data_IF_903530456072
#
_entry.id   IF_903530456072
#
_cell.length_a   1.000
_cell.length_b   1.000
_cell.length_c   1.000
_cell.angle_alpha   90.00
_cell.angle_beta   90.00
_cell.angle_gamma   90.00
#
_symmetry.space_group_name_H-M   'P 1'
#
loop_
_entity.id
_entity.type
_entity.pdbx_description
1 polymer ?
#
# COMPACT_ATOMS: atom_id res chain seq x y z
N UNK A 1 18.30 -15.89 10.29
CA UNK A 1 17.97 -15.32 8.67
C UNK A 1 17.72 -14.14 8.16
N UNK A 2 18.92 -13.45 7.58
CA UNK A 2 18.46 -11.69 7.09
C UNK A 2 17.24 -11.73 7.06
N UNK A 3 16.88 -10.08 7.58
CA UNK A 3 15.40 -9.98 7.27
C UNK A 3 15.08 -9.58 5.84
N UNK A 4 14.18 -9.44 5.63
CA UNK A 4 13.47 -9.48 4.26
C UNK A 4 13.97 -7.75 3.76
N UNK A 5 13.94 -7.34 2.27
CA UNK A 5 14.62 -5.93 2.23
C UNK A 5 13.66 -5.54 2.97
N UNK A 6 12.16 -5.49 2.60
CA UNK A 6 11.56 -4.84 2.83
C UNK A 6 11.71 -3.90 4.93
N UNK A 7 12.43 -4.59 5.74
CA UNK A 7 12.60 -4.18 6.75
C UNK A 7 14.00 -3.55 7.09
N UNK A 8 14.65 -3.61 6.01
CA UNK A 8 15.79 -3.07 5.97
C UNK A 8 16.74 -3.10 4.60
N UNK A 9 15.54 -1.83 4.24
CA UNK A 9 16.19 -1.20 2.77
C UNK A 9 17.40 -0.49 2.86
N UNK A 10 17.91 -0.19 3.26
CA UNK A 10 19.60 0.99 3.80
C UNK A 10 19.19 2.07 3.94
N UNK A 11 18.13 2.42 4.30
CA UNK A 11 17.40 4.21 4.47
C UNK A 11 16.35 4.13 5.24
N UNK A 12 15.52 5.29 4.82
CA UNK A 12 14.46 5.88 5.47
C UNK A 12 13.18 4.66 4.39
N UNK A 13 12.21 4.54 5.48
CA UNK A 13 10.75 4.26 4.76
C UNK A 13 10.21 5.08 4.69
N UNK A 14 9.38 5.32 3.31
CA UNK A 14 7.97 6.20 3.32
C UNK A 14 6.83 5.14 3.23
N UNK A 15 5.94 5.37 4.25
CA UNK A 15 5.11 4.54 4.31
C UNK A 15 3.85 4.84 4.22
N UNK A 16 3.11 4.40 3.21
CA UNK A 16 1.45 5.42 2.89
C UNK A 16 0.62 4.19 3.25
N UNK A 17 0.12 4.40 4.13
CA UNK A 17 -0.97 3.48 5.43
C UNK A 17 -2.60 3.56 3.85
N UNK A 18 -2.94 4.60 4.41
CA UNK A 18 -4.39 5.25 3.52
C UNK A 18 -4.02 6.36 2.87
N UNK A 19 -4.89 5.90 1.64
CA UNK A 19 -4.80 7.10 0.90
C UNK A 19 -6.32 6.20 -0.55
N UNK A 20 -7.10 7.73 -0.89
CA UNK A 20 -8.10 7.23 -1.49
C UNK A 20 -8.61 8.54 -2.75
N UNK A 21 -9.16 7.70 -3.78
CA UNK A 21 -9.64 9.04 -4.71
C UNK A 21 -11.28 9.03 -4.42
N UNK A 22 -11.53 9.85 -4.74
CA UNK A 22 -13.16 9.97 -5.25
C UNK A 22 -14.13 9.01 -5.56
N UNK A 23 -13.31 8.80 -6.86
CA UNK A 23 -13.97 7.03 -7.80
C UNK A 23 -13.20 6.57 -7.96
N UNK A 24 -13.36 4.89 -8.05
CA UNK A 24 -12.30 4.48 -9.04
C UNK A 24 -11.69 4.39 -9.93
N UNK A 25 -12.29 4.92 -10.90
CA UNK A 25 -11.54 5.26 -12.08
C UNK A 25 -10.52 6.35 -12.15
N UNK A 26 -10.38 6.99 -10.90
CA UNK A 26 -10.03 8.00 -11.02
C UNK A 26 -8.56 7.09 -10.70
N UNK A 27 -8.47 6.11 -9.83
CA UNK A 27 -7.04 5.37 -9.97
C UNK A 27 -5.94 5.40 -11.25
N UNK A 28 -6.15 5.50 -12.17
CA UNK A 28 -5.71 5.26 -13.21
C UNK A 28 -5.31 6.71 -13.89
N UNK A 29 -5.41 7.63 -13.05
CA UNK A 29 -4.93 9.30 -13.22
C UNK A 29 -4.47 9.91 -12.22
N UNK A 30 -5.42 10.35 -11.57
CA UNK A 30 -5.15 10.98 -10.08
C UNK A 30 -4.60 10.61 -8.87
N UNK A 31 -4.85 9.01 -9.16
CA UNK A 31 -4.30 7.84 -8.07
C UNK A 31 -2.74 7.69 -8.33
N UNK A 32 -2.69 7.50 -9.54
CA UNK A 32 -0.99 7.72 -10.13
C UNK A 32 -0.17 8.74 -10.07
N UNK A 33 -0.73 9.53 -10.61
CA UNK A 33 0.00 11.47 -9.88
C UNK A 33 0.34 11.60 -9.01
N UNK A 34 -0.22 10.92 -7.78
CA UNK A 34 -0.06 11.08 -6.30
C UNK A 34 0.71 10.07 -5.87
N UNK A 35 0.83 9.24 -6.29
CA UNK A 35 1.20 8.03 -5.89
C UNK A 35 3.18 8.60 -6.24
N UNK A 36 3.39 9.05 -7.71
CA UNK A 36 4.39 9.41 -8.22
C UNK A 36 5.00 10.84 -7.43
N UNK A 37 4.45 11.53 -6.98
CA UNK A 37 4.52 12.79 -6.46
C UNK A 37 4.86 12.75 -4.86
N UNK A 38 4.60 11.27 -4.37
CA UNK A 38 5.00 11.04 -3.13
C UNK A 38 6.14 10.44 -3.23
N UNK A 39 6.27 9.33 -3.71
CA UNK A 39 7.76 8.91 -4.05
C UNK A 39 8.86 9.69 -4.29
N UNK A 40 8.48 10.67 -5.54
CA UNK A 40 9.61 11.78 -5.64
C UNK A 40 9.82 12.85 -4.39
N UNK A 41 8.70 13.07 -3.86
CA UNK A 41 9.38 13.62 -2.31
C UNK A 41 9.90 13.33 -1.18
N UNK A 42 9.71 11.26 -0.95
CA UNK A 42 10.15 10.31 -0.20
C UNK A 42 11.55 10.40 -0.93
N UNK A 43 11.65 10.39 -1.95
CA UNK A 43 13.29 10.35 -2.36
C UNK A 43 13.96 12.13 -2.46
N UNK A 44 13.78 12.65 -2.34
CA UNK A 44 13.96 13.75 -1.84
C UNK A 44 14.53 14.06 -0.29
N UNK A 45 13.33 13.74 -0.02
CA UNK A 45 14.44 13.38 2.17
C UNK A 45 14.72 12.00 2.18
N UNK A 46 15.03 11.45 1.50
CA UNK A 46 16.19 10.43 1.70
C UNK A 46 15.68 8.90 1.66
N UNK A 47 14.65 8.44 1.44
CA UNK A 47 13.78 7.58 1.64
C UNK A 47 14.27 6.58 0.65
N UNK A 48 14.65 5.46 1.22
CA UNK A 48 15.40 4.51 0.09
C UNK A 48 14.05 3.35 -0.42
N UNK A 49 13.35 3.02 0.05
CA UNK A 49 12.04 2.84 -0.47
C UNK A 49 10.75 3.72 -0.28
N UNK A 50 9.04 2.93 -0.80
CA UNK A 50 8.31 3.19 -0.15
C UNK A 50 7.71 2.03 -0.34
N UNK A 51 6.79 1.71 0.41
CA UNK A 51 6.08 0.84 1.34
C UNK A 51 3.91 1.61 1.17
N UNK A 52 3.22 0.44 0.32
CA UNK A 52 1.73 1.18 0.33
C UNK A 52 1.24 -0.20 0.82
N UNK A 53 0.24 0.50 1.63
CA UNK A 53 -0.97 -0.71 2.10
C UNK A 53 -1.74 -0.96 0.95
N UNK A 54 -2.25 -2.01 0.16
CA UNK A 54 -3.33 -2.38 -0.38
C UNK A 54 -4.30 -3.44 -0.28
N UNK A 55 -5.19 -3.47 -0.25
CA UNK A 55 -6.08 -4.53 0.07
C UNK A 55 -5.71 -5.45 -1.40
N UNK A 56 -6.05 -6.72 -1.42
CA UNK A 56 -5.80 -7.70 -2.02
C UNK A 56 -7.37 -7.65 -3.39
N UNK A 57 -8.16 -7.12 -2.90
CA UNK A 57 -9.46 -7.05 -3.90
C UNK A 57 -9.99 -5.44 -4.24
N UNK A 58 -8.75 -4.63 -4.26
CA UNK A 58 -8.75 -3.23 -4.70
C UNK A 58 -7.91 -3.07 -5.69
N UNK A 59 -8.49 -4.21 -6.89
CA UNK A 59 -7.98 -4.03 -8.46
C UNK A 59 -7.39 -2.91 -8.83
N UNK A 60 -8.16 -1.86 -9.04
CA UNK A 60 -7.98 -0.74 -9.30
C UNK A 60 -6.84 0.10 -8.69
N UNK A 61 -6.84 0.10 -7.36
CA UNK A 61 -5.65 0.67 -6.28
C UNK A 61 -4.29 0.12 -6.97
N UNK A 62 -4.55 -1.53 -7.10
CA UNK A 62 -3.32 -2.51 -7.34
C UNK A 62 -3.17 -2.14 -8.74
N UNK A 63 -3.78 -2.08 -9.74
CA UNK A 63 -3.04 -1.31 -11.25
C UNK A 63 -2.23 -0.29 -11.15
N UNK A 64 -2.52 0.53 -10.32
CA UNK A 64 -2.04 2.02 -10.26
C UNK A 64 -0.89 2.10 -9.67
N UNK A 65 -0.63 0.98 -8.65
CA UNK A 65 0.43 0.51 -7.93
C UNK A 65 1.60 -0.20 -8.56
N UNK A 66 0.94 -1.14 -10.00
CA UNK A 66 2.13 -1.61 -10.72
C UNK A 66 2.23 -0.28 -11.69
N UNK A 67 1.48 0.00 -12.06
CA UNK A 67 2.05 1.26 -13.09
C UNK A 67 2.81 2.69 -12.59
N UNK A 68 3.21 2.45 -11.57
CA UNK A 68 4.11 3.00 -10.35
C UNK A 68 5.54 2.25 -10.28
N UNK A 69 5.28 1.44 -10.50
CA UNK A 69 6.63 0.20 -10.35
C UNK A 69 6.81 -0.22 -9.21
N UNK A 70 5.59 -0.71 -8.11
CA UNK A 70 5.72 -1.20 -6.97
C UNK A 70 5.21 -2.91 -7.32
N UNK A 71 6.41 -3.35 -6.50
CA UNK A 71 6.14 -4.38 -5.89
C UNK A 71 5.24 -5.37 -4.96
N UNK A 72 4.83 -6.43 -5.05
CA UNK A 72 4.22 -7.14 -3.73
C UNK A 72 6.04 -7.66 -2.69
N UNK A 73 5.37 -6.61 -1.53
CA UNK A 73 6.25 -6.78 -0.56
C UNK A 73 6.25 -7.95 0.29
N UNK A 74 4.70 -8.22 0.75
CA UNK A 74 4.48 -8.99 1.80
C UNK A 74 2.66 -9.26 1.76
N UNK A 75 2.51 -10.26 1.78
CA UNK A 75 0.56 -10.60 1.76
C UNK A 75 0.36 -10.98 3.45
N UNK A 76 -1.39 -10.54 3.72
CA UNK A 76 -1.68 -10.30 4.87
C UNK A 76 -2.71 -11.62 4.92
N UNK A 77 -2.94 -12.66 6.03
CA UNK A 77 -3.97 -13.73 6.13
C UNK A 77 -4.81 -13.16 7.23
N UNK A 78 -5.92 -12.99 6.30
CA UNK A 78 -6.99 -12.65 7.96
C UNK A 78 -8.00 -13.84 8.23
N UNK A 79 -8.31 -13.80 9.25
CA UNK A 79 -9.31 -14.62 10.03
C UNK A 79 -10.46 -14.07 10.86
N UNK A 80 -11.87 -14.59 10.36
CA UNK A 80 -13.01 -13.96 11.05
C UNK A 80 -12.98 -14.16 12.06
N UNK A 81 -13.21 -13.25 13.36
CA UNK A 81 -13.31 -14.01 14.52
C UNK A 81 -14.86 -13.94 15.15
N UNK A 82 -15.43 -15.36 15.88
CA UNK A 82 -17.09 -15.16 16.13
C UNK A 82 -17.09 -13.43 17.12
N UNK A 83 -17.92 -12.43 16.63
CA UNK A 83 -18.69 -11.36 16.95
C UNK A 83 -19.00 -11.85 18.44
N UNK A 84 -18.27 -11.47 19.54
CA UNK A 84 -19.07 -12.01 21.08
C UNK A 84 -20.23 -11.56 21.33
N UNK A 85 -20.95 -11.14 19.75
CA UNK A 85 -22.45 -10.67 20.13
C UNK A 85 -23.39 -12.32 19.79
N UNK A 86 -23.62 -13.34 21.05
CA UNK A 86 -24.28 -13.83 21.19
C UNK A 86 -25.86 -13.09 19.98
N UNK A 87 -26.51 -14.49 19.12
CA UNK A 87 -27.88 -13.97 18.33
C UNK A 87 -28.73 -13.69 19.93
N UNK A 88 -29.53 -12.44 19.47
CA UNK A 88 -30.55 -12.96 20.89
C UNK A 88 -31.29 -14.15 20.22
N UNK A 89 -32.02 -15.30 21.42
CA UNK A 89 -32.61 -16.05 20.90
C UNK A 89 -34.32 -15.90 20.56
#
# INVERSE_FOLDING_TARGET
MPAPPVYDPGGLTCSIDDFAVTDPDLWASVGVDLLREVQREAGQRGAAQVVVVCGHQDHAKRAALDNCALTIASEWWVKALPDGRSAPT
#
